data_IF_749591117813
#
_entry.id   IF_749591117813
#
_cell.length_a   1.000
_cell.length_b   1.000
_cell.length_c   1.000
_cell.angle_alpha   90.00
_cell.angle_beta   90.00
_cell.angle_gamma   90.00
#
_symmetry.space_group_name_H-M   'P 1'
#
loop_
_entity.id
_entity.type
_entity.pdbx_description
1 polymer ?
#
# COMPACT_ATOMS: atom_id res chain seq x y z
N UNK A 1 1.39 1.47 -30.85
CA UNK A 1 1.06 2.05 -29.08
C UNK A 1 1.92 2.04 -28.43
N UNK A 2 2.55 1.94 -27.81
CA UNK A 2 3.29 2.64 -26.22
C UNK A 2 2.55 2.01 -25.19
N UNK A 3 1.73 0.80 -25.14
CA UNK A 3 0.45 0.71 -24.11
C UNK A 3 1.78 0.26 -22.64
N UNK A 4 0.58 1.05 -21.82
CA UNK A 4 0.65 1.21 -20.48
C UNK A 4 1.79 0.38 -20.49
N UNK A 5 2.90 1.14 -19.33
CA UNK A 5 3.96 0.55 -18.64
C UNK A 5 3.38 0.59 -17.22
N UNK A 6 1.89 -0.02 -17.22
CA UNK A 6 1.63 -0.60 -15.58
C UNK A 6 3.05 -0.54 -14.85
N UNK A 7 3.28 -0.04 -13.56
CA UNK A 7 4.49 -0.43 -12.34
C UNK A 7 4.06 -1.79 -12.73
N UNK A 8 4.77 -2.40 -12.64
CA UNK A 8 4.67 -4.03 -12.35
C UNK A 8 5.63 -4.01 -11.48
N UNK A 9 5.20 -4.30 -10.29
CA UNK A 9 5.95 -4.37 -8.57
C UNK A 9 6.53 -5.89 -8.76
N UNK A 10 7.81 -6.11 -8.78
CA UNK A 10 8.53 -7.13 -8.85
C UNK A 10 8.69 -7.59 -7.17
N UNK A 11 8.67 -8.63 -6.46
CA UNK A 11 8.92 -8.95 -5.35
C UNK A 11 9.45 -10.01 -5.26
N UNK A 12 10.83 -10.11 -4.40
CA UNK A 12 11.62 -10.93 -4.57
C UNK A 12 11.61 -11.98 -3.19
N UNK A 13 11.98 -13.22 -3.10
CA UNK A 13 12.02 -14.14 -2.23
C UNK A 13 12.40 -14.92 -2.20
N UNK A 14 13.86 -15.56 -1.67
CA UNK A 14 14.75 -16.40 -2.14
C UNK A 14 14.77 -16.48 -3.72
N UNK A 15 15.12 -17.91 -4.26
CA UNK A 15 15.71 -17.72 -5.33
C UNK A 15 14.45 -17.34 -6.40
N UNK A 16 12.92 -16.90 -6.00
CA UNK A 16 12.16 -16.36 -7.06
C UNK A 16 11.64 -15.05 -7.14
N UNK A 17 11.12 -14.37 -7.93
CA UNK A 17 10.78 -13.11 -8.44
C UNK A 17 8.93 -13.71 -8.46
N UNK A 18 8.29 -12.95 -7.93
CA UNK A 18 6.92 -12.92 -7.83
C UNK A 18 6.18 -11.45 -8.88
N UNK A 19 5.42 -11.45 -9.55
CA UNK A 19 5.23 -10.28 -10.77
C UNK A 19 3.67 -10.63 -10.18
N UNK A 20 2.81 -9.55 -10.22
CA UNK A 20 1.59 -9.47 -10.51
C UNK A 20 1.22 -8.97 -12.00
N UNK A 21 0.19 -9.24 -12.37
CA UNK A 21 -0.57 -9.33 -13.68
C UNK A 21 -2.09 -9.34 -14.11
N UNK A 22 -2.66 -8.83 -14.76
CA UNK A 22 -4.61 -8.92 -15.41
C UNK A 22 -4.26 -9.68 -16.58
N UNK A 23 -4.86 -10.86 -16.39
CA UNK A 23 -5.69 -11.46 -17.49
C UNK A 23 -6.89 -10.61 -18.23
N UNK A 24 -7.12 -10.67 -19.24
CA UNK A 24 -8.30 -10.07 -19.84
C UNK A 24 -8.43 -8.48 -19.88
N UNK A 25 -9.72 -7.86 -19.98
CA UNK A 25 -9.97 -6.56 -21.00
C UNK A 25 -9.62 -5.71 -19.54
N UNK A 26 -8.93 -4.53 -20.74
CA UNK A 26 -8.34 -3.23 -19.57
C UNK A 26 -9.46 -2.34 -20.17
N UNK A 27 -9.70 -1.41 -18.57
CA UNK A 27 -10.48 -0.57 -18.60
C UNK A 27 -11.63 -1.21 -18.27
N UNK A 28 -12.27 0.08 -17.74
CA UNK A 28 -13.59 -0.04 -16.68
C UNK A 28 -14.81 -0.50 -17.54
N UNK A 29 -15.36 -0.08 -18.52
CA UNK A 29 -16.10 -0.31 -19.31
C UNK A 29 -16.17 -1.65 -20.30
N UNK A 30 -14.78 -1.97 -20.24
CA UNK A 30 -14.24 -3.02 -21.22
C UNK A 30 -14.45 -4.78 -20.28
N UNK A 31 -13.96 -4.58 -18.79
CA UNK A 31 -13.71 -5.35 -17.94
C UNK A 31 -15.41 -6.73 -18.00
N UNK A 32 -14.68 -7.82 -17.94
CA UNK A 32 -16.06 -8.56 -17.72
C UNK A 32 -15.65 -10.03 -16.52
N UNK A 33 -16.33 -10.31 -16.28
CA UNK A 33 -16.46 -10.65 -14.83
C UNK A 33 -15.41 -12.31 -15.08
N UNK A 34 -15.42 -12.45 -16.34
CA UNK A 34 -14.44 -14.00 -16.34
C UNK A 34 -12.49 -13.35 -16.77
N UNK A 35 -12.80 -11.86 -16.33
CA UNK A 35 -11.33 -10.86 -16.71
C UNK A 35 -10.70 -11.23 -15.26
N UNK A 36 -9.43 -11.85 -15.13
CA UNK A 36 -8.92 -12.14 -13.70
C UNK A 36 -7.35 -11.41 -13.38
N UNK A 37 -7.14 -11.30 -11.89
CA UNK A 37 -5.55 -10.96 -11.60
C UNK A 37 -4.93 -12.08 -11.22
N UNK A 38 -3.93 -12.36 -11.34
CA UNK A 38 -2.86 -13.33 -11.07
C UNK A 38 -1.41 -12.78 -10.50
N UNK A 39 -1.06 -13.82 -9.92
CA UNK A 39 0.52 -13.95 -9.25
C UNK A 39 1.07 -14.70 -9.89
N UNK A 40 2.17 -14.36 -9.96
CA UNK A 40 3.00 -15.06 -11.47
C UNK A 40 3.87 -15.74 -10.71
N UNK A 41 5.03 -16.78 -9.76
CA UNK A 41 6.17 -16.87 -9.48
C UNK A 41 7.27 -17.15 -10.64
N UNK A 42 8.69 -16.83 -10.81
CA UNK A 42 9.28 -17.12 -11.77
C UNK A 42 10.30 -17.70 -10.58
N UNK A 43 10.87 -19.04 -11.16
CA UNK A 43 12.44 -19.53 -10.41
C UNK A 43 13.56 -19.20 -11.34
N UNK A 44 14.87 -18.16 -10.61
CA UNK A 44 15.61 -17.57 -11.16
C UNK A 44 16.76 -18.33 -11.79
N UNK A 45 16.20 -19.57 -11.43
CA UNK A 45 17.78 -20.64 -11.71
C UNK A 45 17.16 -21.23 -13.12
N UNK A 46 16.50 -21.31 -13.41
CA UNK A 46 15.84 -22.22 -14.71
C UNK A 46 14.68 -21.27 -15.86
N UNK A 47 14.25 -19.52 -15.06
CA UNK A 47 13.07 -19.30 -15.71
C UNK A 47 11.54 -20.21 -15.97
N UNK A 48 11.57 -21.15 -15.24
CA UNK A 48 10.08 -21.52 -15.11
C UNK A 48 9.24 -20.63 -13.94
N UNK A 49 7.78 -20.67 -15.07
CA UNK A 49 6.87 -19.61 -14.41
C UNK A 49 5.77 -20.90 -13.82
N UNK A 50 5.13 -20.00 -13.12
CA UNK A 50 3.90 -20.60 -12.31
C UNK A 50 3.18 -20.01 -11.85
N UNK A 51 1.57 -19.83 -12.09
CA UNK A 51 0.31 -18.89 -11.43
C UNK A 51 0.32 -19.64 -10.25
N UNK A 52 0.72 -18.77 -8.78
CA UNK A 52 0.48 -19.33 -7.40
C UNK A 52 -0.64 -18.43 -6.89
N UNK A 53 -1.27 -17.75 -7.69
CA UNK A 53 -2.59 -16.94 -7.14
C UNK A 53 -3.04 -16.33 -7.93
N UNK A 54 -4.53 -16.25 -8.26
CA UNK A 54 -5.47 -15.71 -9.09
C UNK A 54 -6.67 -15.58 -8.18
N UNK A 55 -7.20 -14.20 -9.04
CA UNK A 55 -8.88 -13.60 -8.04
C UNK A 55 -9.53 -13.23 -9.59
N UNK A 56 -10.76 -14.15 -9.63
CA UNK A 56 -11.75 -14.10 -11.19
C UNK A 56 -12.50 -12.59 -10.72
N UNK A 57 -12.88 -11.80 -11.63
CA UNK A 57 -13.94 -10.30 -11.70
C UNK A 57 -13.23 -9.64 -11.63
N UNK A 58 -14.56 -8.64 -13.05
CA UNK A 58 -14.34 -7.27 -13.41
C UNK A 58 -13.75 -6.54 -12.65
N UNK A 59 -13.08 -5.25 -13.67
CA UNK A 59 -12.17 -4.14 -12.78
C UNK A 59 -11.39 -4.23 -11.34
N UNK A 60 -10.47 -6.03 -11.30
CA UNK A 60 -9.81 -6.17 -10.20
C UNK A 60 -8.52 -5.47 -10.70
N UNK A 61 -7.70 -4.81 -9.50
CA UNK A 61 -6.49 -4.79 -9.92
C UNK A 61 -5.52 -5.73 -8.52
N UNK A 62 -4.29 -5.72 -8.54
CA UNK A 62 -3.06 -6.64 -7.62
C UNK A 62 -2.43 -4.54 -7.18
N UNK A 63 -2.43 -4.19 -5.66
CA UNK A 63 -1.92 -3.04 -5.50
C UNK A 63 -1.13 -3.64 -4.76
N UNK A 64 0.17 -3.02 -4.23
CA UNK A 64 0.81 -2.60 -2.91
C UNK A 64 1.14 -4.23 -2.38
N UNK A 65 2.20 -4.71 -3.09
CA UNK A 65 2.37 -6.41 -2.82
C UNK A 65 4.04 -5.99 -2.22
N UNK A 66 3.93 -6.62 -0.73
CA UNK A 66 4.64 -6.40 -0.36
C UNK A 66 5.73 -7.50 0.40
N UNK A 67 6.39 -8.01 0.46
CA UNK A 67 7.32 -9.08 1.63
C UNK A 67 7.55 -8.89 2.76
N UNK A 68 7.00 -9.79 3.90
CA UNK A 68 7.24 -9.68 4.97
C UNK A 68 7.56 -11.08 5.43
N UNK A 69 9.23 -11.47 5.94
CA UNK A 69 9.46 -12.75 6.27
C UNK A 69 9.22 -13.73 5.12
N UNK A 70 7.91 -14.93 5.57
CA UNK A 70 7.70 -16.19 4.36
C UNK A 70 6.44 -15.83 4.08
N UNK A 71 5.76 -14.56 3.96
CA UNK A 71 4.52 -14.00 3.69
C UNK A 71 5.17 -12.69 2.57
N UNK A 72 3.78 -13.05 1.60
CA UNK A 72 3.69 -12.04 0.36
C UNK A 72 2.08 -11.37 0.57
N UNK A 73 2.38 -9.93 0.98
CA UNK A 73 1.22 -9.31 1.29
C UNK A 73 0.61 -8.67 -0.12
N UNK A 74 -0.71 -8.57 -0.16
CA UNK A 74 -0.79 -7.59 -1.45
C UNK A 74 -2.47 -7.31 -1.20
N UNK A 75 -2.78 -5.79 -1.95
CA UNK A 75 -4.31 -5.62 -1.93
C UNK A 75 -5.05 -5.83 -3.08
N UNK A 76 -6.17 -7.14 -2.71
CA UNK A 76 -7.04 -6.61 -4.40
C UNK A 76 -8.00 -5.48 -4.27
N UNK A 77 -7.60 -4.62 -5.37
CA UNK A 77 -8.82 -3.70 -5.50
C UNK A 77 -9.54 -3.80 -6.49
N UNK A 78 -11.08 -3.93 -6.29
CA UNK A 78 -12.07 -3.92 -7.02
C UNK A 78 -13.16 -2.61 -6.90
N UNK A 79 -13.31 -2.39 -8.36
CA UNK A 79 -13.79 -1.29 -8.47
C UNK A 79 -15.00 -1.38 -9.43
N UNK A 80 -16.07 -1.13 -8.68
CA UNK A 80 -17.08 -1.20 -9.31
C UNK A 80 -17.55 -0.19 -9.89
N UNK A 81 -18.15 -0.24 -11.33
CA UNK A 81 -18.32 1.43 -11.92
C UNK A 81 -19.68 1.65 -11.82
N UNK A 82 -20.50 2.43 -11.83
CA UNK A 82 -21.98 3.05 -12.52
C UNK A 82 -22.36 3.33 -13.59
N UNK A 83 -22.89 3.05 -14.34
CA UNK A 83 -22.28 3.41 -15.82
C UNK A 83 -23.41 4.73 -16.47
N UNK A 84 -24.10 4.41 -15.21
CA UNK A 84 -25.09 6.11 -15.64
C UNK A 84 -24.47 7.15 -14.88
N UNK A 85 -23.65 7.00 -14.22
CA UNK A 85 -23.35 7.78 -13.55
C UNK A 85 -21.78 8.34 -13.39
N UNK A 86 -21.00 7.76 -14.23
CA UNK A 86 -19.48 7.50 -14.04
C UNK A 86 -18.78 6.90 -12.79
N UNK A 87 -19.63 6.88 -11.37
CA UNK A 87 -18.94 7.12 -10.52
C UNK A 87 -18.03 5.55 -9.90
N UNK A 88 -16.95 5.76 -9.54
CA UNK A 88 -16.60 4.32 -9.28
C UNK A 88 -16.49 4.21 -8.13
N UNK A 89 -16.65 2.88 -7.22
CA UNK A 89 -16.85 2.85 -5.83
C UNK A 89 -15.66 1.89 -6.05
N UNK A 90 -14.77 2.18 -5.12
CA UNK A 90 -13.26 1.35 -5.03
C UNK A 90 -13.48 0.41 -3.35
N UNK A 91 -13.30 -0.67 -3.02
CA UNK A 91 -12.95 -1.81 -2.05
C UNK A 91 -11.76 -2.39 -2.39
N UNK A 92 -10.74 -2.25 -1.03
CA UNK A 92 -9.57 -2.49 -1.36
C UNK A 92 -9.61 -4.03 -0.44
N UNK A 93 -9.53 -4.72 -0.52
CA UNK A 93 -8.99 -6.13 0.38
C UNK A 93 -7.43 -6.80 0.86
N UNK A 94 -7.23 -6.83 1.70
CA UNK A 94 -5.87 -7.15 1.89
C UNK A 94 -6.16 -8.85 2.22
N UNK A 95 -5.16 -9.38 0.91
CA UNK A 95 -4.72 -10.83 1.09
C UNK A 95 -3.48 -11.09 1.31
N UNK A 96 -3.13 -12.83 1.96
CA UNK A 96 -1.98 -12.46 2.21
C UNK A 96 -1.67 -14.02 1.18
N UNK A 97 -0.35 -14.59 0.91
CA UNK A 97 0.20 -15.73 0.14
C UNK A 97 1.18 -16.20 0.81
N UNK A 98 1.41 -17.40 1.50
CA UNK A 98 2.56 -18.25 2.37
C UNK A 98 3.49 -18.51 1.33
N UNK A 99 4.40 -18.55 1.20
CA UNK A 99 5.88 -19.07 0.43
C UNK A 99 5.59 -20.55 0.58
N UNK A 100 5.78 -21.18 2.15
CA UNK A 100 5.79 -22.53 2.23
C UNK A 100 4.76 -23.04 1.71
N UNK A 101 3.63 -23.02 2.21
CA UNK A 101 2.48 -23.70 2.35
C UNK A 101 1.89 -23.95 0.66
N UNK A 102 2.23 -22.45 -0.17
CA UNK A 102 1.47 -22.07 -1.40
C UNK A 102 0.31 -22.06 -1.68
N UNK A 103 -0.59 -21.28 -0.48
CA UNK A 103 -1.24 -20.71 -0.40
C UNK A 103 -1.89 -19.62 0.21
N UNK A 104 -2.87 -18.76 -0.41
CA UNK A 104 -3.10 -17.60 -0.43
C UNK A 104 -4.61 -17.33 0.91
N UNK A 105 -4.78 -16.13 1.45
CA UNK A 105 -5.71 -16.46 2.54
C UNK A 105 -6.50 -15.07 2.68
N UNK A 106 -7.43 -14.57 2.72
CA UNK A 106 -8.10 -13.14 2.95
C UNK A 106 -7.75 -12.69 4.40
N UNK A 107 -6.97 -11.92 4.48
CA UNK A 107 -6.83 -11.16 6.12
C UNK A 107 -7.02 -10.79 6.27
N UNK A 108 -8.18 -9.36 5.56
CA UNK A 108 -9.43 -8.44 5.71
C UNK A 108 -9.95 -7.67 4.71
N UNK A 109 -11.28 -8.28 4.67
CA UNK A 109 -12.22 -7.79 4.00
C UNK A 109 -12.81 -5.97 4.19
N UNK A 110 -12.13 -5.94 5.23
CA UNK A 110 -11.92 -4.17 5.40
C UNK A 110 -11.77 -2.98 3.96
N UNK A 111 -12.22 -2.25 3.75
CA UNK A 111 -11.65 -1.02 2.98
C UNK A 111 -10.43 -0.65 2.68
N UNK A 112 -9.17 -1.14 2.97
CA UNK A 112 -7.82 -0.57 3.53
C UNK A 112 -7.14 0.30 2.37
N UNK A 113 -6.80 1.25 2.64
CA UNK A 113 -5.69 2.18 1.37
C UNK A 113 -4.65 1.34 1.21
N UNK A 114 -3.82 0.92 2.75
CA UNK A 114 -2.26 0.47 2.67
C UNK A 114 -2.20 -0.42 3.88
N UNK A 115 -1.00 -1.13 4.42
CA UNK A 115 -0.75 -1.58 5.20
C UNK A 115 1.01 -1.79 5.24
N UNK A 116 1.04 -2.31 6.87
CA UNK A 116 2.69 -2.26 7.01
C UNK A 116 2.87 -3.58 8.13
N UNK A 117 3.67 -4.60 8.37
CA UNK A 117 3.65 -6.02 8.91
C UNK A 117 5.20 -5.97 9.55
N UNK A 118 4.92 -5.52 10.96
CA UNK A 118 5.79 -5.55 11.76
C UNK A 118 6.10 -7.29 12.39
N UNK A 119 6.97 -7.96 11.29
CA UNK A 119 7.58 -9.25 11.54
C UNK A 119 8.07 -9.52 12.79
N UNK A 120 8.77 -8.56 13.34
CA UNK A 120 9.19 -8.99 14.60
C UNK A 120 8.07 -9.40 16.28
N UNK A 121 7.55 -8.01 15.78
CA UNK A 121 6.32 -8.33 16.95
C UNK A 121 5.16 -9.25 16.54
N UNK A 122 4.85 -9.39 15.51
CA UNK A 122 3.85 -9.94 14.39
C UNK A 122 2.50 -9.68 14.50
N UNK A 123 2.73 -7.93 14.09
CA UNK A 123 1.67 -6.97 14.44
C UNK A 123 1.48 -6.36 12.94
N UNK A 124 0.43 -6.25 12.43
CA UNK A 124 -0.31 -5.62 11.32
C UNK A 124 -1.07 -4.05 11.93
N UNK A 125 -0.13 -3.71 11.12
CA UNK A 125 -0.60 -1.78 10.92
C UNK A 125 -1.30 -1.47 9.54
N UNK A 126 -2.77 -1.33 9.54
CA UNK A 126 -3.21 -0.76 8.15
C UNK A 126 -4.46 -0.19 8.48
N UNK A 127 -4.30 1.02 7.65
CA UNK A 127 -5.21 2.24 7.15
C UNK A 127 -6.66 1.83 6.51
N UNK A 128 -7.91 1.73 7.07
CA UNK A 128 -9.02 1.40 6.91
C UNK A 128 -9.87 3.14 6.46
N UNK A 129 -10.10 3.14 4.95
CA UNK A 129 -10.79 4.35 4.12
C UNK A 129 -11.55 5.19 4.88
N UNK A 130 -11.99 6.31 5.55
CA UNK A 130 -12.74 7.11 5.99
C UNK A 130 -12.61 6.94 7.28
N UNK A 131 -12.02 5.69 8.20
CA UNK A 131 -12.01 5.49 9.50
C UNK A 131 -10.53 5.65 10.37
N UNK A 132 -9.50 5.30 9.86
CA UNK A 132 -8.20 5.72 10.62
C UNK A 132 -7.25 4.59 10.66
N UNK A 133 -6.03 4.30 11.33
CA UNK A 133 -4.95 3.69 11.61
C UNK A 133 -5.13 2.84 12.64
N UNK A 134 -5.34 0.94 12.07
CA UNK A 134 -5.50 0.07 13.34
C UNK A 134 -4.08 -0.72 13.58
N UNK A 135 -4.31 -1.54 14.44
CA UNK A 135 -3.17 -2.75 14.82
C UNK A 135 -4.07 -4.10 15.27
N UNK A 136 -3.50 -5.09 14.85
CA UNK A 136 -3.47 -6.24 15.24
C UNK A 136 -2.68 -7.48 15.20
N UNK A 137 -2.63 -7.94 15.84
CA UNK A 137 -1.74 -9.50 15.34
C UNK A 137 -2.18 -10.18 14.35
N UNK A 138 -1.09 -10.73 14.05
CA UNK A 138 -1.31 -11.70 12.44
C UNK A 138 -2.32 -12.67 12.78
N UNK A 139 -2.32 -13.22 13.94
CA UNK A 139 -3.56 -14.02 14.36
C UNK A 139 -4.61 -13.91 14.85
N UNK A 140 -4.73 -12.82 15.08
CA UNK A 140 -6.02 -11.83 15.46
C UNK A 140 -7.18 -11.69 14.25
N UNK A 141 -8.40 -11.20 14.56
CA UNK A 141 -9.19 -11.15 13.99
C UNK A 141 -9.64 -9.54 13.74
N UNK A 142 -9.91 -9.14 14.77
CA UNK A 142 -9.91 -7.86 15.68
C UNK A 142 -9.00 -6.40 15.54
N UNK A 143 -9.20 -5.59 15.24
CA UNK A 143 -8.29 -4.70 15.17
C UNK A 143 -8.45 -3.46 15.91
N UNK A 144 -7.67 -2.87 16.63
CA UNK A 144 -7.41 -1.54 17.62
C UNK A 144 -7.11 -0.65 16.88
N UNK A 145 -8.07 0.35 16.94
CA UNK A 145 -8.12 1.42 16.52
C UNK A 145 -6.82 2.47 16.97
N UNK A 146 -5.96 3.05 16.47
CA UNK A 146 -4.74 3.63 16.95
C UNK A 146 -5.15 4.95 16.77
N UNK A 147 -4.96 5.62 15.53
CA UNK A 147 -5.50 7.05 15.17
C UNK A 147 -6.73 6.99 14.06
N UNK A 148 -7.40 8.31 15.00
CA UNK A 148 -8.77 8.52 13.88
C UNK A 148 -8.55 8.80 12.73
N UNK A 149 -9.16 8.89 11.85
CA UNK A 149 -9.26 9.63 10.79
C UNK A 149 -10.19 10.66 10.68
N UNK A 150 -9.94 12.18 10.35
CA UNK A 150 -10.65 13.60 10.06
C UNK A 150 -10.88 13.28 8.52
N UNK A 151 -11.93 14.29 8.42
CA UNK A 151 -12.08 14.93 7.14
C UNK A 151 -11.25 15.19 6.31
N UNK A 152 -9.77 15.49 6.97
CA UNK A 152 -8.49 15.32 6.12
C UNK A 152 -7.75 14.17 5.74
N UNK A 153 -8.08 13.28 6.22
CA UNK A 153 -7.24 12.04 6.14
C UNK A 153 -8.78 10.83 5.55
N UNK A 154 -8.66 10.73 4.52
CA UNK A 154 -9.42 9.82 3.62
C UNK A 154 -8.79 8.74 3.43
N UNK A 155 -7.58 8.65 2.64
CA UNK A 155 -7.07 7.70 2.77
C UNK A 155 -5.34 7.95 2.97
N UNK A 156 -4.88 6.85 3.49
CA UNK A 156 -3.40 7.45 3.78
C UNK A 156 -2.14 5.97 3.40
N UNK A 157 -1.13 6.14 2.86
CA UNK A 157 0.59 5.37 2.97
C UNK A 157 0.39 5.31 3.89
N UNK A 158 1.75 4.15 4.43
CA UNK A 158 1.92 3.87 5.71
C UNK A 158 3.70 3.18 5.38
N UNK A 159 4.48 3.74 6.14
CA UNK A 159 6.03 3.24 6.52
C UNK A 159 5.89 2.53 7.91
N UNK A 160 6.38 1.57 8.77
CA UNK A 160 7.06 1.45 9.81
C UNK A 160 8.55 1.11 10.21
N UNK A 161 9.32 1.80 10.16
CA UNK A 161 10.91 1.62 10.80
C UNK A 161 11.17 0.69 12.32
N UNK A 162 10.72 -0.23 13.03
CA UNK A 162 10.87 -0.80 13.70
C UNK A 162 10.60 0.45 15.11
N UNK A 163 10.23 1.57 15.18
CA UNK A 163 10.10 2.78 16.44
C UNK A 163 8.93 3.46 16.32
N UNK A 164 8.14 3.83 14.88
CA UNK A 164 7.60 5.02 14.12
C UNK A 164 6.62 4.36 13.02
N UNK A 165 5.61 4.78 13.41
CA UNK A 165 4.68 4.53 11.95
C UNK A 165 4.73 6.09 11.50
N UNK A 166 4.61 6.19 10.12
CA UNK A 166 4.89 7.01 9.42
C UNK A 166 3.40 6.50 8.51
N UNK A 167 2.33 7.70 8.62
CA UNK A 167 1.04 7.54 8.49
C UNK A 167 1.01 9.25 7.32
N UNK A 168 0.88 9.23 5.70
CA UNK A 168 0.92 10.19 4.91
C UNK A 168 -0.60 10.32 4.42
N UNK A 169 -1.34 11.00 4.49
CA UNK A 169 -2.85 11.69 3.63
C UNK A 169 -2.04 11.78 2.29
N UNK A 170 -1.63 12.14 1.75
CA UNK A 170 -1.00 12.90 0.16
C UNK A 170 -1.04 11.63 -0.30
N UNK A 171 -0.71 10.39 -0.08
CA UNK A 171 0.14 9.58 -1.03
C UNK A 171 -0.95 8.64 -1.51
N UNK A 172 0.28 8.54 -3.12
CA UNK A 172 -0.39 8.07 -4.71
C UNK A 172 -1.39 7.19 -4.53
N UNK A 173 -2.42 7.43 -5.43
CA UNK A 173 -3.56 6.50 -5.82
C UNK A 173 -5.34 6.88 -5.43
N UNK A 174 -5.22 8.02 -4.98
CA UNK A 174 -6.92 8.52 -4.93
C UNK A 174 -7.17 9.17 -6.21
N UNK A 175 -7.54 8.88 -7.55
CA UNK A 175 -8.31 9.99 -8.19
C UNK A 175 -9.30 10.78 -7.32
N UNK A 176 -9.60 10.61 -5.74
CA UNK A 176 -10.78 11.61 -5.30
C UNK A 176 -9.82 12.65 -4.86
N UNK A 177 -8.98 12.29 -3.98
CA UNK A 177 -8.67 13.55 -3.51
C UNK A 177 -7.29 14.75 -4.38
N UNK A 178 -7.65 14.02 -5.74
CA UNK A 178 -7.20 15.45 -6.68
C UNK A 178 -8.18 16.64 -6.70
N UNK A 179 -9.66 16.57 -5.95
CA UNK A 179 -10.48 17.09 -6.13
C UNK A 179 -10.75 18.25 -4.38
N UNK A 180 -10.57 17.20 -3.68
CA UNK A 180 -10.22 17.92 -2.30
C UNK A 180 -9.03 18.60 -1.85
N UNK A 181 -8.47 20.31 -1.70
CA UNK A 181 -7.56 20.43 -1.61
C UNK A 181 -6.94 20.50 0.41
N UNK A 182 -6.66 19.08 0.17
CA UNK A 182 -6.22 18.54 1.48
C UNK A 182 -4.75 18.99 1.80
N UNK A 183 -4.30 19.87 2.90
CA UNK A 183 -2.93 19.57 3.00
C UNK A 183 -2.29 18.66 3.31
N UNK A 184 -1.20 18.03 2.57
CA UNK A 184 -0.20 16.84 2.66
C UNK A 184 0.71 16.63 3.56
N UNK A 185 0.16 15.84 5.10
CA UNK A 185 0.95 15.88 5.56
C UNK A 185 1.84 14.33 6.26
N UNK A 186 3.18 14.11 6.86
CA UNK A 186 3.08 13.01 7.52
C UNK A 186 2.93 13.05 8.80
N UNK A 187 2.31 12.27 9.33
CA UNK A 187 2.17 12.23 10.61
C UNK A 187 3.06 10.86 11.27
N UNK A 188 3.74 11.34 12.30
CA UNK A 188 4.70 10.44 12.63
C UNK A 188 4.23 10.06 14.48
N UNK A 189 3.84 8.94 14.40
CA UNK A 189 2.99 7.84 15.47
C UNK A 189 3.81 6.42 16.65
N UNK A 190 4.04 6.73 17.31
CA UNK A 190 4.72 5.78 17.98
C UNK A 190 3.78 4.45 17.87
N UNK A 191 3.82 3.26 17.92
CA UNK A 191 2.77 2.18 17.41
C UNK A 191 1.73 1.80 18.72
N UNK A 192 1.88 2.75 19.49
CA UNK A 192 0.29 2.56 20.42
C UNK A 192 -0.88 3.67 19.64
N UNK A 193 -0.42 4.24 18.92
CA UNK A 193 -1.21 5.64 17.97
C UNK A 193 -1.09 6.91 18.62
N UNK A 194 0.06 6.83 19.71
CA UNK A 194 0.25 8.23 20.17
C UNK A 194 1.38 8.90 19.19
N UNK A 195 0.70 10.44 18.96
CA UNK A 195 1.37 11.52 17.70
C UNK A 195 2.39 12.14 18.73
N UNK A 196 3.76 11.84 17.52
CA UNK A 196 4.88 12.30 17.92
C UNK A 196 5.09 13.68 17.57
N UNK A 197 4.66 13.66 16.01
CA UNK A 197 5.27 15.18 15.34
C UNK A 197 3.72 15.03 14.09
N UNK A 198 3.77 15.74 13.34
CA UNK A 198 2.83 16.43 12.17
C UNK A 198 4.36 16.90 11.16
N UNK A 199 5.04 16.61 10.46
CA UNK A 199 5.17 16.97 8.99
C UNK A 199 4.73 17.17 8.11
N UNK A 200 4.44 18.85 7.71
CA UNK A 200 3.61 19.90 6.90
C UNK A 200 4.21 19.41 5.77
N UNK A 201 3.93 19.13 4.61
CA UNK A 201 4.56 19.19 3.17
C UNK A 201 3.92 20.41 2.34
N UNK A 202 4.60 20.99 1.54
CA UNK A 202 4.61 21.43 0.51
C UNK A 202 3.58 20.97 -0.41
N UNK A 203 1.95 21.41 -0.98
CA UNK A 203 1.04 20.50 -1.48
C UNK A 203 1.77 20.58 -3.14
N UNK A 204 1.10 19.31 -3.29
CA UNK A 204 1.14 18.70 -4.81
C UNK A 204 2.62 18.63 -5.10
N UNK A 205 3.98 18.10 -3.82
CA UNK A 205 4.93 18.17 -4.27
C UNK A 205 5.30 16.52 -3.61
N UNK A 206 4.49 15.87 -2.76
CA UNK A 206 4.94 14.54 -2.33
C UNK A 206 3.76 13.57 -3.47
N UNK A 207 4.70 12.44 -4.09
CA UNK A 207 4.16 11.56 -4.82
C UNK A 207 4.24 10.14 -4.08
N UNK A 208 5.24 9.52 -3.36
CA UNK A 208 5.29 8.64 -2.64
C UNK A 208 5.95 8.46 -1.07
N UNK A 209 5.60 7.47 -0.21
CA UNK A 209 6.28 7.22 1.04
C UNK A 209 7.45 5.94 1.08
N UNK A 210 8.30 6.04 1.23
CA UNK A 210 9.58 4.75 1.24
C UNK A 210 9.28 4.30 2.06
N UNK A 211 10.01 3.12 2.57
CA UNK A 211 10.88 2.54 3.48
C UNK A 211 11.90 3.07 3.43
N UNK A 212 12.13 3.58 5.01
CA UNK A 212 13.61 4.34 5.39
C UNK A 212 14.42 3.30 5.98
N UNK A 213 15.49 3.17 6.41
CA UNK A 213 16.34 2.74 7.32
C UNK A 213 16.29 3.31 8.63
N UNK A 214 17.41 3.37 10.09
CA UNK A 214 17.59 3.43 10.97
C UNK A 214 17.91 5.26 11.20
N UNK A 215 18.26 5.43 10.30
CA UNK A 215 18.60 7.08 10.19
C UNK A 215 17.58 7.97 9.03
N UNK A 216 17.04 7.75 8.36
CA UNK A 216 16.72 8.26 7.05
C UNK A 216 14.91 8.25 7.07
N UNK A 217 14.16 8.45 6.53
CA UNK A 217 12.80 8.40 5.85
C UNK A 217 12.67 8.95 4.11
N UNK A 218 12.40 7.73 3.41
CA UNK A 218 12.43 8.09 2.14
C UNK A 218 11.19 9.04 1.33
N UNK A 219 11.22 9.67 0.50
CA UNK A 219 9.94 10.57 -0.29
C UNK A 219 10.29 10.62 -1.20
N UNK A 220 9.26 10.45 -2.21
CA UNK A 220 9.03 11.17 -3.04
C UNK A 220 8.82 12.41 -3.21
N UNK A 221 9.41 13.69 -3.30
CA UNK A 221 9.16 15.23 -3.35
C UNK A 221 9.47 15.91 -4.48
N UNK A 222 8.64 16.72 -4.62
CA UNK A 222 8.48 17.67 -5.85
C UNK A 222 9.53 17.01 -7.09
N UNK A 223 8.98 15.70 -7.44
CA UNK A 223 9.61 14.99 -8.30
C UNK A 223 10.76 14.35 -8.43
N UNK A 224 11.73 14.36 -7.00
CA UNK A 224 12.76 13.88 -6.87
C UNK A 224 12.58 13.29 -5.98
N UNK A 225 14.06 11.74 -5.17
CA UNK A 225 14.12 11.08 -4.48
C UNK A 225 14.57 12.50 -3.54
N UNK A 226 13.66 12.16 -1.70
CA UNK A 226 14.40 13.12 -0.62
C UNK A 226 14.44 12.53 0.07
N UNK A 227 15.05 12.84 1.15
CA UNK A 227 14.71 12.04 2.58
C UNK A 227 14.63 13.04 4.06
N UNK A 228 14.42 12.53 4.64
CA UNK A 228 14.27 13.13 6.46
C UNK A 228 14.98 12.58 7.73
N UNK A 229 15.88 13.37 7.87
CA UNK A 229 17.29 12.38 8.92
C UNK A 229 15.88 12.61 9.92
N UNK A 230 15.98 11.18 10.69
CA UNK A 230 14.86 10.96 11.83
C UNK A 230 15.66 11.36 13.11
N UNK A 231 16.97 11.46 13.34
CA UNK A 231 17.27 12.43 14.68
C UNK A 231 16.82 13.17 15.39
N UNK A 232 15.82 14.25 14.54
CA UNK A 232 14.91 15.18 15.30
C UNK A 232 13.21 15.43 14.65
N UNK A 233 13.16 13.37 14.43
CA UNK A 233 12.01 13.73 14.17
C UNK A 233 10.75 14.05 14.86
N UNK A 234 10.89 14.08 16.16
CA UNK A 234 10.47 14.40 17.41
C UNK A 234 9.98 16.53 16.75
N UNK A 235 10.82 16.70 16.50
CA UNK A 235 11.20 18.19 16.41
C UNK A 235 10.69 19.04 14.99
N UNK A 236 11.95 19.55 14.15
CA UNK A 236 11.89 20.22 13.42
C UNK A 236 12.43 19.30 12.21
N UNK A 237 11.88 19.15 11.23
CA UNK A 237 12.30 18.49 10.17
C UNK A 237 12.88 19.00 8.94
N UNK A 238 13.93 18.89 8.01
CA UNK A 238 13.91 18.91 6.92
C UNK A 238 13.95 18.39 5.83
N UNK A 239 13.57 18.64 4.30
CA UNK A 239 13.47 17.56 3.26
C UNK A 239 14.33 17.93 2.64
N UNK A 240 15.51 17.04 2.37
CA UNK A 240 16.38 17.01 1.47
C UNK A 240 16.45 16.40 0.32
N UNK A 241 16.52 16.61 -0.81
CA UNK A 241 17.02 16.06 -1.87
C UNK A 241 18.10 15.12 -2.20
N UNK A 242 18.13 13.90 -2.54
CA UNK A 242 19.03 13.12 -2.71
C UNK A 242 19.79 13.80 -4.26
N UNK A 243 21.21 13.70 -3.82
CA UNK A 243 21.97 14.07 -5.01
C UNK A 243 22.43 13.20 -6.21
#
# INVERSE_FOLDING_TARGET
GLGDVYKRQLVFHDDCVYAYDRIGHMGAVESKDTDKVVIVKAELANGKTSEVFSYEGANNAINEARSFGDKLFFLINHNSIDKETLTADVNYKLYCYDYATGSAELVSDKNISDYYVDTDNGILYYFVIDKGLYSRKLNENDGKLLYKADDSIVMAALSYDGKYIYMCNGGAGSATQITNFIDEKIFVLNPDGTLVNTIELDRRKMSNLYYGDDKYLFIGYSNKLSYIDKSNISSSVEIVPVK
#
